data_IF_424144437131
#
_entry.id   IF_424144437131
#
_cell.length_a   1.000
_cell.length_b   1.000
_cell.length_c   1.000
_cell.angle_alpha   90.00
_cell.angle_beta   90.00
_cell.angle_gamma   90.00
#
_symmetry.space_group_name_H-M   'P 1'
#
loop_
_entity.id
_entity.type
_entity.pdbx_description
1 polymer ?
#
# COMPACT_ATOMS: atom_id res chain seq x y z
N UNK A 1 15.81 -23.09 -5.44
CA UNK A 1 14.79 -24.36 -4.78
C UNK A 1 14.04 -23.45 -3.46
N UNK A 2 12.40 -22.88 -3.95
CA UNK A 2 11.86 -22.12 -3.13
C UNK A 2 11.17 -22.92 -2.22
N UNK A 3 11.42 -23.09 -0.71
CA UNK A 3 10.76 -23.27 0.27
C UNK A 3 9.42 -22.80 0.43
N UNK A 4 8.50 -23.22 -0.34
CA UNK A 4 7.06 -22.50 -0.19
C UNK A 4 6.83 -23.83 0.75
N UNK A 5 6.23 -23.06 2.34
CA UNK A 5 5.61 -24.18 2.96
C UNK A 5 4.29 -24.71 2.30
N UNK A 6 4.34 -25.51 1.53
CA UNK A 6 3.23 -26.18 1.18
C UNK A 6 2.37 -26.52 2.44
N UNK A 7 0.61 -26.22 2.33
CA UNK A 7 -0.08 -26.76 3.14
C UNK A 7 0.13 -28.31 3.58
N UNK A 8 0.87 -28.78 3.72
CA UNK A 8 0.83 -30.06 4.56
C UNK A 8 0.02 -30.09 5.71
N UNK A 9 -1.17 -30.42 5.48
CA UNK A 9 -1.77 -30.74 7.02
C UNK A 9 -1.61 -32.59 6.94
N UNK A 10 -0.69 -32.70 8.25
CA UNK A 10 -0.58 -34.23 8.48
C UNK A 10 -1.14 -35.18 8.37
N UNK A 11 -2.23 -34.63 8.52
CA UNK A 11 -3.57 -35.86 8.61
C UNK A 11 -4.81 -36.05 7.71
N UNK A 12 -4.56 -34.99 6.97
CA UNK A 12 -5.40 -35.10 5.76
C UNK A 12 -6.10 -36.16 4.87
N UNK A 13 -7.39 -36.44 4.95
CA UNK A 13 -7.87 -37.23 4.40
C UNK A 13 -8.24 -37.38 2.33
N UNK A 14 -8.03 -36.06 2.12
CA UNK A 14 -8.14 -36.13 0.64
C UNK A 14 -6.84 -35.34 0.11
N UNK A 15 -6.45 -35.93 -0.95
CA UNK A 15 -5.19 -35.28 -1.86
C UNK A 15 -5.79 -34.62 -3.19
N UNK A 16 -5.59 -33.31 -3.30
CA UNK A 16 -5.80 -32.01 -4.36
C UNK A 16 -4.48 -31.97 -5.23
N UNK A 17 -4.35 -32.29 -6.38
CA UNK A 17 -3.50 -32.38 -7.34
C UNK A 17 -4.10 -30.46 -7.52
N UNK A 18 -3.46 -28.81 -7.07
CA UNK A 18 -3.86 -27.85 -7.98
C UNK A 18 -2.70 -27.41 -8.47
N UNK A 19 -2.30 -26.97 -9.66
CA UNK A 19 -1.28 -27.02 -10.78
C UNK A 19 -0.25 -28.00 -10.36
N UNK A 20 0.89 -27.62 -9.81
CA UNK A 20 2.08 -28.47 -9.88
C UNK A 20 2.00 -29.51 -8.66
N UNK A 21 1.24 -28.55 -7.35
CA UNK A 21 0.91 -28.77 -6.48
C UNK A 21 0.31 -30.02 -5.66
N UNK A 22 0.62 -30.78 -4.93
CA UNK A 22 0.02 -31.30 -4.01
C UNK A 22 -0.73 -31.17 -2.86
N UNK A 23 -1.51 -30.75 -2.26
CA UNK A 23 -2.06 -30.51 -1.16
C UNK A 23 -2.88 -31.43 -0.56
N UNK A 24 -2.99 -32.03 0.93
CA UNK A 24 -3.73 -32.86 1.58
C UNK A 24 -4.33 -32.38 2.23
N UNK A 25 -5.90 -32.54 2.39
CA UNK A 25 -6.44 -31.55 2.94
C UNK A 25 -7.80 -32.50 3.72
N UNK A 26 -8.30 -32.26 5.11
CA UNK A 26 -9.42 -32.63 6.00
C UNK A 26 -11.07 -32.63 4.78
N UNK A 27 -11.36 -33.38 4.68
CA UNK A 27 -12.52 -33.54 4.20
C UNK A 27 -13.80 -33.22 4.97
N UNK A 28 -13.73 -33.47 6.17
CA UNK A 28 -15.16 -32.94 7.57
C UNK A 28 -14.47 -31.31 7.58
N UNK A 29 -13.73 -30.68 8.00
CA UNK A 29 -13.37 -29.31 7.93
C UNK A 29 -13.73 -28.76 6.76
N UNK A 30 -13.50 -28.93 5.03
CA UNK A 30 -14.13 -28.57 4.25
C UNK A 30 -15.31 -28.94 3.90
N UNK A 31 -16.22 -30.03 4.20
CA UNK A 31 -17.52 -29.84 4.51
C UNK A 31 -18.31 -29.06 5.20
N UNK A 32 -17.58 -28.86 6.41
CA UNK A 32 -17.68 -27.78 7.61
C UNK A 32 -18.21 -26.69 7.05
N UNK A 33 -17.47 -25.86 5.73
CA UNK A 33 -16.87 -24.61 5.64
C UNK A 33 -17.81 -24.68 3.99
N UNK A 34 -18.06 -25.70 3.58
CA UNK A 34 -18.33 -25.69 2.14
C UNK A 34 -19.27 -27.05 1.39
N UNK A 35 -20.30 -27.59 1.88
CA UNK A 35 -20.37 -29.11 1.03
C UNK A 35 -20.41 -28.62 -0.16
N UNK A 36 -20.84 -27.63 -0.91
CA UNK A 36 -20.62 -27.53 -2.50
C UNK A 36 -19.37 -27.57 -3.06
N UNK A 37 -17.97 -27.31 -2.41
CA UNK A 37 -16.61 -27.79 -2.76
C UNK A 37 -16.53 -29.05 -2.67
N UNK A 38 -16.73 -30.10 -1.73
CA UNK A 38 -16.83 -31.18 -1.31
C UNK A 38 -17.80 -32.28 -2.08
N UNK A 39 -18.72 -31.85 -2.69
CA UNK A 39 -19.69 -32.11 -3.80
C UNK A 39 -19.20 -32.27 -4.74
N UNK A 40 -18.35 -31.40 -5.56
CA UNK A 40 -17.83 -31.02 -6.66
C UNK A 40 -16.45 -31.57 -6.75
N UNK A 41 -15.36 -31.71 -5.65
CA UNK A 41 -14.36 -32.56 -5.72
C UNK A 41 -14.60 -33.80 -5.79
N UNK A 42 -15.59 -34.76 -5.01
CA UNK A 42 -15.69 -35.79 -5.10
C UNK A 42 -16.09 -36.68 -6.61
N UNK A 43 -16.89 -35.73 -7.10
CA UNK A 43 -17.39 -35.90 -8.45
C UNK A 43 -16.36 -36.29 -9.55
N UNK A 44 -15.27 -35.67 -9.28
CA UNK A 44 -14.04 -36.07 -10.21
C UNK A 44 -13.44 -37.40 -9.85
N UNK A 45 -13.76 -37.99 -8.45
CA UNK A 45 -12.81 -38.97 -7.87
C UNK A 45 -13.09 -40.33 -8.13
N UNK A 46 -12.09 -40.65 -9.00
CA UNK A 46 -12.23 -42.19 -9.72
C UNK A 46 -11.73 -43.14 -8.84
N UNK A 47 -10.63 -43.28 -7.70
CA UNK A 47 -10.57 -44.26 -6.77
C UNK A 47 -10.06 -43.30 -5.56
N UNK A 48 -10.32 -44.02 -4.24
CA UNK A 48 -10.12 -43.68 -3.03
C UNK A 48 -8.83 -43.44 -2.35
N UNK A 49 -7.58 -43.34 -3.66
CA UNK A 49 -6.62 -43.08 -2.92
C UNK A 49 -5.47 -42.08 -4.35
N UNK A 50 -6.42 -41.77 -5.26
CA UNK A 50 -5.63 -41.06 -6.24
C UNK A 50 -6.10 -39.03 -6.12
N UNK A 51 -4.95 -38.07 -5.83
CA UNK A 51 -5.15 -37.36 -6.23
C UNK A 51 -6.17 -36.38 -7.07
N UNK A 52 -7.11 -35.44 -6.14
CA UNK A 52 -8.19 -35.04 -7.19
C UNK A 52 -7.76 -33.95 -7.51
N UNK A 53 -7.75 -33.62 -9.15
CA UNK A 53 -7.60 -32.43 -9.70
C UNK A 53 -8.20 -31.33 -9.72
N UNK A 54 -7.81 -30.52 -9.35
CA UNK A 54 -8.46 -28.96 -9.03
C UNK A 54 -8.11 -28.53 -10.21
N UNK A 55 -9.20 -28.11 -11.49
CA UNK A 55 -8.71 -27.45 -12.47
C UNK A 55 -9.00 -25.56 -11.84
N UNK A 56 -8.90 -25.36 -10.83
CA UNK A 56 -8.91 -23.78 -10.03
C UNK A 56 -7.27 -22.88 -10.32
N UNK A 57 -7.40 -21.80 -10.37
CA UNK A 57 -6.04 -20.99 -10.79
C UNK A 57 -5.49 -21.45 -8.95
N UNK A 58 -4.24 -21.52 -9.17
CA UNK A 58 -3.42 -22.24 -7.71
C UNK A 58 -3.21 -21.29 -6.92
N UNK A 59 -3.05 -20.15 -6.88
CA UNK A 59 -2.74 -19.33 -5.49
C UNK A 59 -4.23 -18.73 -5.25
N UNK A 60 -5.27 -18.51 -5.77
CA UNK A 60 -6.45 -17.82 -5.44
C UNK A 60 -7.40 -19.22 -4.48
N UNK A 61 -7.23 -20.51 -5.23
CA UNK A 61 -7.40 -22.09 -4.09
C UNK A 61 -6.88 -21.96 -3.00
N UNK A 62 -5.57 -21.90 -3.35
CA UNK A 62 -4.59 -22.46 -1.74
C UNK A 62 -5.47 -20.95 -0.82
N UNK A 63 -5.45 -19.99 -1.20
CA UNK A 63 -5.64 -18.85 0.00
C UNK A 63 -7.29 -19.19 0.10
N UNK A 64 -8.13 -19.47 -0.56
CA UNK A 64 -9.30 -20.18 -0.03
C UNK A 64 -9.57 -20.53 1.32
N UNK A 65 -8.04 -22.36 0.84
CA UNK A 65 -7.82 -23.28 1.63
C UNK A 65 -7.72 -22.84 2.88
N UNK A 66 -6.69 -21.93 3.05
CA UNK A 66 -5.80 -21.10 4.03
C UNK A 66 -7.26 -20.14 4.87
N UNK A 67 -8.13 -19.75 4.47
CA UNK A 67 -9.16 -18.85 4.97
C UNK A 67 -9.78 -20.00 5.53
N UNK A 68 -10.36 -21.18 5.08
CA UNK A 68 -11.09 -22.44 5.40
C UNK A 68 -10.65 -22.82 7.01
N UNK A 69 -9.28 -22.84 6.83
CA UNK A 69 -8.50 -23.19 7.99
C UNK A 69 -8.31 -22.40 9.01
N UNK A 70 -8.81 -21.14 8.79
CA UNK A 70 -8.78 -19.83 9.90
C UNK A 70 -7.22 -19.45 10.16
N UNK A 71 -6.33 -19.87 9.05
CA UNK A 71 -4.94 -19.29 8.67
C UNK A 71 -4.81 -17.88 8.33
N UNK A 72 -3.89 -16.92 8.69
CA UNK A 72 -3.96 -15.77 8.09
C UNK A 72 -2.90 -15.74 6.71
N UNK A 73 -3.85 -14.84 5.70
CA UNK A 73 -3.23 -14.54 4.70
C UNK A 73 -2.30 -14.04 4.48
N UNK A 74 -1.53 -12.98 5.40
CA UNK A 74 -0.30 -12.01 5.42
C UNK A 74 0.87 -13.07 5.50
N UNK A 75 0.42 -15.08 5.67
CA UNK A 75 1.87 -15.45 6.16
C UNK A 75 2.07 -16.30 5.29
N UNK A 76 0.91 -16.22 3.71
CA UNK A 76 1.12 -17.55 2.57
C UNK A 76 1.16 -16.29 1.71
N UNK A 77 1.09 -15.50 1.27
CA UNK A 77 1.19 -14.09 -0.07
C UNK A 77 2.01 -13.44 0.58
N UNK A 78 2.91 -13.43 0.03
CA UNK A 78 4.41 -12.02 -0.21
C UNK A 78 3.53 -10.98 -0.02
N UNK A 79 4.58 -10.12 0.85
CA UNK A 79 4.15 -8.82 0.91
C UNK A 79 4.39 -8.17 -0.42
N UNK A 80 3.70 -6.45 -0.23
CA UNK A 80 3.82 -5.84 -1.47
C UNK A 80 3.95 -6.56 -3.09
N UNK A 81 3.00 -7.65 -3.58
CA UNK A 81 2.60 -8.19 -4.76
C UNK A 81 1.81 -7.27 -5.57
N UNK A 82 1.70 -7.01 -6.75
CA UNK A 82 0.86 -6.89 -7.82
C UNK A 82 0.03 -7.39 -7.76
N UNK A 83 0.25 -9.29 -7.83
CA UNK A 83 -0.87 -9.88 -7.55
C UNK A 83 -1.86 -10.18 -6.61
N UNK A 84 -1.81 -9.32 -5.42
CA UNK A 84 -2.37 -9.64 -4.41
C UNK A 84 -3.80 -9.44 -4.27
N UNK A 85 -4.35 -8.58 -5.42
CA UNK A 85 -5.70 -8.15 -5.42
C UNK A 85 -6.14 -8.92 -6.52
N UNK A 86 -5.48 -9.23 -7.48
CA UNK A 86 -5.82 -10.86 -8.27
C UNK A 86 -6.44 -11.93 -7.63
N UNK A 87 -5.44 -12.01 -6.98
CA UNK A 87 -5.73 -13.30 -5.95
C UNK A 87 -6.97 -13.16 -4.85
N UNK A 88 -6.98 -12.24 -4.70
CA UNK A 88 -8.63 -11.85 -3.62
C UNK A 88 -9.46 -11.97 -4.79
N UNK A 89 -9.49 -11.11 -5.68
CA UNK A 89 -10.85 -11.23 -7.04
C UNK A 89 -10.85 -13.10 -7.08
N UNK A 90 -9.75 -13.52 -7.56
CA UNK A 90 -10.10 -15.26 -7.88
C UNK A 90 -10.57 -15.80 -6.50
N UNK A 91 -10.30 -15.37 -4.82
CA UNK A 91 -10.45 -15.97 -4.43
C UNK A 91 -11.86 -15.61 -3.87
N UNK A 92 -12.66 -14.65 -3.97
CA UNK A 92 -14.22 -14.17 -4.06
C UNK A 92 -14.93 -14.57 -5.29
N UNK A 93 -14.61 -14.80 -6.29
CA UNK A 93 -15.21 -15.77 -7.17
C UNK A 93 -15.47 -17.37 -6.68
N UNK A 94 -13.91 -17.76 -6.41
CA UNK A 94 -14.42 -19.33 -5.99
C UNK A 94 -15.32 -19.51 -4.90
N UNK A 95 -14.86 -18.44 -3.64
CA UNK A 95 -16.07 -18.54 -2.63
C UNK A 95 -17.64 -18.24 -2.90
N UNK A 96 -17.95 -17.59 -4.12
CA UNK A 96 -18.90 -18.02 -5.04
C UNK A 96 -19.27 -18.83 -5.30
N UNK A 97 -18.31 -19.63 -6.58
CA UNK A 97 -18.56 -20.88 -7.07
C UNK A 97 -18.96 -22.08 -6.10
N UNK A 98 -18.18 -22.04 -5.04
CA UNK A 98 -18.32 -23.07 -3.88
C UNK A 98 -19.29 -22.50 -2.60
N UNK A 99 -19.73 -21.42 -2.86
CA UNK A 99 -20.60 -21.18 -1.53
C UNK A 99 -20.04 -21.00 0.16
N UNK A 100 -18.82 -20.27 -0.28
CA UNK A 100 -18.03 -20.15 1.03
C UNK A 100 -18.51 -18.85 1.73
N UNK A 101 -19.06 -19.01 2.84
CA UNK A 101 -19.30 -18.13 3.59
C UNK A 101 -18.26 -16.52 3.58
N UNK A 102 -19.24 -15.59 3.26
CA UNK A 102 -18.19 -14.31 2.75
C UNK A 102 -17.36 -13.73 4.05
N UNK A 103 -18.19 -14.09 5.55
CA UNK A 103 -17.31 -13.08 6.71
C UNK A 103 -16.29 -13.76 7.28
N UNK A 104 -16.13 -14.99 6.23
CA UNK A 104 -14.48 -15.21 6.32
C UNK A 104 -13.11 -14.51 5.71
N UNK A 105 -13.89 -14.16 4.57
CA UNK A 105 -13.25 -13.86 3.29
C UNK A 105 -13.14 -12.33 4.08
N UNK A 106 -13.96 -11.70 4.47
CA UNK A 106 -13.75 -10.00 4.31
C UNK A 106 -12.47 -9.87 4.97
N UNK A 107 -12.47 -10.08 6.66
CA UNK A 107 -11.83 -10.07 7.50
C UNK A 107 -10.12 -10.40 7.20
N UNK A 108 -9.62 -11.28 6.67
CA UNK A 108 -8.67 -12.14 6.20
C UNK A 108 -8.39 -11.08 4.86
N UNK A 109 -8.41 -10.85 3.84
CA UNK A 109 -8.70 -9.86 2.54
C UNK A 109 -8.22 -8.45 3.19
N UNK A 110 -9.45 -7.95 3.96
CA UNK A 110 -8.50 -6.59 4.55
C UNK A 110 -7.39 -6.61 5.24
N UNK A 111 -7.00 -7.39 6.39
CA UNK A 111 -5.86 -7.81 7.24
C UNK A 111 -4.51 -7.88 5.67
N UNK A 112 -5.08 -8.49 5.02
CA UNK A 112 -3.60 -8.48 3.96
C UNK A 112 -3.66 -7.13 2.80
N UNK A 113 -4.87 -6.36 2.71
CA UNK A 113 -4.80 -5.40 2.04
C UNK A 113 -3.53 -4.12 2.84
N UNK A 114 -4.29 -4.04 4.27
CA UNK A 114 -4.27 -2.82 5.14
C UNK A 114 -2.26 -3.42 5.28
N UNK A 115 -2.32 -4.24 5.56
CA UNK A 115 -0.24 -4.74 5.16
C UNK A 115 0.29 -4.20 4.22
N UNK A 116 -0.06 -4.01 2.82
CA UNK A 116 0.44 -3.85 1.75
C UNK A 116 0.52 -1.57 1.52
N UNK A 117 -1.31 -1.64 2.38
CA UNK A 117 -1.68 -0.05 2.73
C UNK A 117 -2.21 0.20 3.71
N UNK A 118 -1.04 0.47 4.48
CA UNK A 118 -1.56 0.37 6.00
C UNK A 118 -2.10 1.83 6.65
N UNK A 119 -2.87 1.90 7.51
CA UNK A 119 -3.43 3.18 8.43
C UNK A 119 -2.67 3.99 9.08
N UNK A 120 -1.30 3.23 10.07
CA UNK A 120 -0.31 3.85 10.36
C UNK A 120 0.75 4.49 9.60
N UNK A 121 1.13 5.51 10.29
CA UNK A 121 2.43 6.29 9.16
C UNK A 121 3.60 5.51 9.16
N UNK A 122 3.66 5.16 10.45
CA UNK A 122 5.26 4.30 10.56
C UNK A 122 5.41 2.64 9.64
N UNK A 123 4.01 2.19 9.56
CA UNK A 123 3.86 0.95 8.78
C UNK A 123 4.14 1.50 7.17
N UNK A 124 3.37 3.07 6.97
CA UNK A 124 3.57 3.44 5.37
C UNK A 124 5.00 3.82 5.46
N UNK A 125 6.16 4.20 6.64
CA UNK A 125 7.44 4.58 6.27
C UNK A 125 8.22 3.18 5.99
N UNK A 126 8.04 2.26 6.50
CA UNK A 126 8.37 0.98 6.46
C UNK A 126 8.02 -0.09 5.48
N UNK A 127 6.74 0.62 4.18
CA UNK A 127 6.20 -0.22 3.31
C UNK A 127 7.19 0.96 1.97
N UNK A 128 7.43 2.12 2.47
CA UNK A 128 8.41 2.91 1.37
C UNK A 128 9.54 2.62 1.45
N UNK A 129 10.37 2.28 2.23
CA UNK A 129 11.45 1.56 2.64
C UNK A 129 11.62 0.26 1.66
N UNK A 130 11.04 -0.49 2.16
CA UNK A 130 11.19 -1.76 1.52
C UNK A 130 10.84 -1.84 0.03
N UNK A 131 9.72 -0.98 -0.38
CA UNK A 131 9.66 -0.84 -2.00
C UNK A 131 11.10 -0.37 -2.44
N UNK A 132 11.94 0.72 -1.80
CA UNK A 132 12.67 1.60 -2.30
C UNK A 132 14.23 0.47 -2.73
N UNK A 133 14.38 -0.69 -1.41
CA UNK A 133 14.86 -1.49 -1.55
C UNK A 133 14.92 -2.44 -2.66
N UNK A 134 13.69 -2.88 -2.63
CA UNK A 134 13.37 -3.77 -3.57
C UNK A 134 13.22 -2.55 -5.05
N UNK A 135 13.33 -1.66 -5.53
CA UNK A 135 13.55 -1.53 -6.95
C UNK A 135 15.26 -1.26 -6.72
N UNK A 136 15.96 -0.64 -5.81
CA UNK A 136 17.24 -0.57 -6.06
C UNK A 136 18.17 -2.38 -6.09
N UNK A 137 17.71 -3.51 -5.92
CA UNK A 137 18.07 -4.65 -6.42
C UNK A 137 17.82 -4.81 -7.67
N UNK A 138 16.67 -4.17 -8.15
CA UNK A 138 16.27 -4.72 -9.84
C UNK A 138 17.46 -4.00 -10.20
N UNK A 139 17.77 -2.76 -10.14
CA UNK A 139 18.97 -1.81 -11.11
C UNK A 139 19.88 -2.05 -10.66
N UNK A 140 20.34 -2.65 -9.64
CA UNK A 140 21.83 -3.54 -9.73
C UNK A 140 22.01 -4.59 -10.12
N UNK A 141 20.90 -5.49 -10.68
CA UNK A 141 20.85 -6.91 -11.81
C UNK A 141 20.96 -6.08 -13.18
N UNK A 142 22.10 -5.78 -13.52
CA UNK A 142 22.56 -5.52 -14.84
C UNK A 142 22.18 -6.68 -15.81
N UNK A 143 21.33 -7.26 -15.25
CA UNK A 143 20.81 -8.99 -16.48
C UNK A 143 19.93 -8.32 -17.45
N UNK A 144 20.10 -7.35 -18.05
CA UNK A 144 19.33 -6.30 -18.59
C UNK A 144 18.92 -6.98 -20.10
N UNK A 145 18.91 -8.10 -20.31
CA UNK A 145 18.53 -8.73 -21.89
C UNK A 145 17.66 -9.74 -21.92
N UNK A 146 16.95 -10.08 -20.96
CA UNK A 146 16.35 -11.34 -21.33
C UNK A 146 14.64 -11.01 -20.86
N UNK A 147 14.37 -10.31 -19.49
CA UNK A 147 13.07 -10.69 -19.26
C UNK A 147 12.92 -8.74 -18.26
N UNK A 148 12.12 -8.37 -19.16
CA UNK A 148 11.72 -6.83 -19.01
C UNK A 148 10.76 -6.68 -18.14
N UNK A 149 10.47 -7.45 -17.00
CA UNK A 149 9.39 -7.36 -15.89
C UNK A 149 10.31 -6.09 -14.88
N UNK A 150 9.70 -4.96 -14.91
CA UNK A 150 10.24 -3.39 -14.35
C UNK A 150 9.91 -4.03 -12.61
N UNK A 151 10.69 -3.52 -11.91
CA UNK A 151 10.33 -3.73 -9.82
C UNK A 151 8.60 -2.85 -10.23
N UNK A 152 8.12 -2.34 -10.76
CA UNK A 152 6.61 -1.51 -10.30
C UNK A 152 6.06 -2.56 -11.06
N UNK A 153 6.13 -3.49 -11.82
CA UNK A 153 5.07 -4.13 -12.34
C UNK A 153 4.66 -5.89 -11.67
N UNK A 154 5.74 -6.00 -10.26
CA UNK A 154 5.78 -6.71 -9.04
C UNK A 154 5.18 -5.80 -7.93
N UNK A 155 4.86 -4.47 -7.82
CA UNK A 155 4.67 -4.04 -6.66
C UNK A 155 3.04 -3.41 -6.56
N UNK A 156 2.53 -3.20 -5.65
CA UNK A 156 1.27 -3.41 -5.32
C UNK A 156 0.12 -1.89 -6.49
N UNK A 157 -0.77 -2.25 -7.11
CA UNK A 157 -1.54 -0.96 -8.05
C UNK A 157 -2.04 -0.56 -6.97
N UNK A 158 -2.11 1.05 -6.94
CA UNK A 158 -2.95 1.44 -6.00
C UNK A 158 -4.18 1.91 -6.59
N UNK A 159 -4.06 1.76 -8.12
CA UNK A 159 -5.59 2.22 -8.47
C UNK A 159 -6.85 1.05 -8.24
N UNK A 160 -5.93 0.05 -8.23
CA UNK A 160 -6.49 -1.28 -8.32
C UNK A 160 -7.53 -1.83 -7.32
N UNK A 161 -6.91 -1.01 -5.39
CA UNK A 161 -6.97 -1.22 -4.22
C UNK A 161 -8.36 0.27 -4.37
N UNK A 162 -8.67 1.17 -5.28
CA UNK A 162 -9.87 1.84 -5.23
C UNK A 162 -10.94 0.61 -6.19
N UNK A 163 -10.27 0.27 -6.89
CA UNK A 163 -11.41 -0.34 -7.95
C UNK A 163 -11.75 -1.24 -6.88
N UNK A 164 -11.10 -2.07 -5.91
CA UNK A 164 -11.63 -3.31 -5.37
C UNK A 164 -12.65 -2.67 -3.91
N UNK A 165 -12.25 -1.29 -3.65
CA UNK A 165 -13.21 -0.91 -2.47
C UNK A 165 -14.49 -0.62 -3.23
N UNK A 166 -14.36 -0.03 -4.61
CA UNK A 166 -16.11 0.46 -5.15
C UNK A 166 -16.70 -1.03 -5.60
N UNK A 167 -15.90 -2.15 -5.91
CA UNK A 167 -16.72 -3.55 -6.10
C UNK A 167 -17.51 -4.01 -5.21
N UNK A 168 -16.48 -3.98 -3.76
CA UNK A 168 -16.88 -4.76 -2.97
C UNK A 168 -17.72 -4.08 -1.54
N UNK A 169 -17.56 -2.44 -1.35
CA UNK A 169 -18.11 -2.36 -0.08
C UNK A 169 -19.48 -1.81 -1.26
N UNK A 170 -19.94 -1.30 0.39
CA UNK A 170 -21.48 -0.71 -0.01
C UNK A 170 -21.03 0.88 0.62
N UNK A 171 -22.16 1.59 -0.67
CA UNK A 171 -21.97 3.00 -0.30
C UNK A 171 -22.42 3.73 0.97
N UNK A 172 -22.69 2.63 1.45
CA UNK A 172 -23.41 3.06 3.43
C UNK A 172 -22.66 2.57 4.35
N UNK A 173 -21.29 1.88 3.69
CA UNK A 173 -20.13 1.44 4.92
C UNK A 173 -19.30 2.33 4.94
N UNK A 174 -18.92 2.24 6.22
CA UNK A 174 -17.45 2.89 6.34
C UNK A 174 -16.29 2.42 5.56
N UNK A 175 -15.47 3.54 4.64
CA UNK A 175 -14.75 3.71 3.59
C UNK A 175 -13.59 2.82 4.66
N UNK A 176 -12.96 2.16 3.81
CA UNK A 176 -11.38 1.71 5.10
C UNK A 176 -10.51 2.61 4.80
N UNK A 177 -9.48 2.76 5.57
CA UNK A 177 -8.41 3.86 5.51
C UNK A 177 -7.76 3.40 4.70
N UNK A 178 -7.02 2.21 4.16
CA UNK A 178 -6.36 1.92 3.25
C UNK A 178 -6.82 2.32 2.12
N UNK A 179 -7.78 2.47 1.69
CA UNK A 179 -8.13 3.09 0.35
C UNK A 179 -7.44 4.73 0.17
N UNK A 180 -7.60 5.48 1.70
CA UNK A 180 -7.47 6.81 1.46
C UNK A 180 -5.47 6.70 0.69
N UNK A 181 -4.76 5.88 1.69
CA UNK A 181 -3.24 5.76 1.64
C UNK A 181 -3.13 5.32 0.18
N UNK A 182 -3.82 4.44 -0.40
CA UNK A 182 -3.93 4.18 -2.19
C UNK A 182 -4.12 5.22 -2.62
N UNK A 183 -5.22 6.30 -2.65
CA UNK A 183 -5.56 7.13 -3.12
C UNK A 183 -4.70 8.29 -2.49
N UNK A 184 -3.89 8.71 -1.66
CA UNK A 184 -2.63 9.43 -1.34
C UNK A 184 -1.28 8.88 -2.48
N UNK A 185 -0.94 7.48 -2.37
CA UNK A 185 -0.09 7.74 -2.88
C UNK A 185 -0.56 7.56 -5.14
N UNK A 186 -1.78 7.78 -5.54
CA UNK A 186 -2.00 8.67 -6.78
C UNK A 186 -2.01 9.87 -6.51
N UNK A 187 -2.07 10.70 -5.44
CA UNK A 187 -1.87 12.35 -5.71
C UNK A 187 -0.21 12.70 -5.81
N UNK A 188 0.55 11.72 -5.50
CA UNK A 188 1.81 12.15 -5.60
C UNK A 188 2.68 11.30 -6.56
N UNK A 189 2.00 10.70 -7.62
CA UNK A 189 2.44 10.69 -9.46
C UNK A 189 2.13 12.13 -9.93
N UNK A 190 2.79 11.36 -10.90
CA UNK A 190 2.72 12.13 -12.18
C UNK A 190 1.26 12.24 -13.11
N UNK A 191 0.97 12.48 -14.02
CA UNK A 191 -0.39 12.11 -14.66
C UNK A 191 0.01 11.07 -15.33
N UNK A 192 1.41 11.45 -15.83
CA UNK A 192 1.86 10.46 -17.00
C UNK A 192 2.89 9.45 -16.01
N UNK A 193 2.72 8.94 -14.99
CA UNK A 193 3.64 7.97 -14.57
C UNK A 193 2.14 6.39 -14.65
N UNK A 194 1.84 6.62 -15.77
CA UNK A 194 0.82 4.93 -16.51
C UNK A 194 1.25 4.52 -17.28
N UNK A 195 1.58 3.04 -17.10
CA UNK A 195 2.72 1.74 -18.24
C UNK A 195 2.01 1.98 -19.66
N UNK A 196 0.64 2.04 -19.58
CA UNK A 196 0.22 2.92 -21.09
C UNK A 196 -0.07 3.95 -21.64
N UNK A 197 0.44 4.46 -20.86
CA UNK A 197 0.68 6.56 -21.81
C UNK A 197 2.76 6.84 -22.39
N UNK A 198 1.68 7.09 -24.19
CA UNK A 198 2.95 7.44 -24.70
C UNK A 198 4.11 8.11 -24.25
N UNK A 199 3.58 8.77 -23.54
CA UNK A 199 4.44 10.38 -22.97
C UNK A 199 5.18 10.03 -21.84
N UNK A 200 5.28 8.26 -21.09
CA UNK A 200 5.57 8.47 -19.70
C UNK A 200 7.26 8.24 -19.76
N UNK A 201 7.92 8.97 -19.32
CA UNK A 201 9.55 8.63 -19.33
C UNK A 201 10.15 7.63 -19.45
N UNK A 202 10.49 7.17 -20.29
CA UNK A 202 11.47 5.97 -19.84
C UNK A 202 12.51 5.58 -18.76
N UNK A 203 13.23 7.03 -18.21
CA UNK A 203 13.92 6.55 -17.36
C UNK A 203 13.10 6.72 -15.76
N UNK A 204 11.92 7.03 -15.56
CA UNK A 204 10.75 6.89 -14.77
C UNK A 204 10.74 5.62 -13.99
N UNK A 205 10.26 4.91 -14.80
CA UNK A 205 10.43 3.24 -13.74
C UNK A 205 11.88 2.65 -13.85
N UNK A 206 12.96 3.46 -13.96
CA UNK A 206 14.26 3.40 -13.83
C UNK A 206 14.82 4.23 -12.35
N UNK A 207 14.00 5.11 -11.99
CA UNK A 207 14.97 6.24 -10.99
C UNK A 207 13.95 6.56 -10.05
N UNK A 208 12.94 5.72 -9.53
CA UNK A 208 12.05 5.21 -8.56
C UNK A 208 10.26 5.49 -9.26
N UNK A 209 10.02 5.25 -10.25
CA UNK A 209 8.80 5.38 -10.89
C UNK A 209 8.12 4.59 -10.60
N UNK A 210 7.18 4.62 -9.32
CA UNK A 210 5.80 3.74 -9.24
C UNK A 210 5.02 4.57 -10.45
N UNK A 211 4.07 3.56 -10.57
CA UNK A 211 3.57 3.95 -11.52
C UNK A 211 1.66 3.53 -11.23
N UNK A 212 0.75 4.28 -11.66
CA UNK A 212 -0.94 4.06 -11.55
C UNK A 212 -1.21 2.86 -13.00
N UNK A 213 -2.05 2.07 -13.07
CA UNK A 213 -2.89 1.90 -14.05
C UNK A 213 -4.25 3.13 -13.91
N UNK A 214 -3.97 4.11 -14.75
CA UNK A 214 -5.42 4.59 -14.76
C UNK A 214 -6.66 4.18 -15.22
N UNK A 215 -6.60 3.32 -16.41
CA UNK A 215 -8.09 2.97 -16.84
C UNK A 215 -8.32 2.10 -15.73
N UNK A 216 -7.87 2.13 -14.71
CA UNK A 216 -8.84 1.28 -13.14
C UNK A 216 -9.46 2.66 -12.77
N UNK A 217 -9.42 3.58 -12.82
CA UNK A 217 -10.06 4.75 -12.05
C UNK A 217 -10.83 5.17 -12.80
N UNK A 218 -12.31 5.51 -12.12
CA UNK A 218 -13.37 6.38 -12.60
C UNK A 218 -12.99 7.63 -12.54
N UNK A 219 -13.52 8.37 -13.84
CA UNK A 219 -13.64 10.03 -13.49
C UNK A 219 -14.29 10.73 -12.22
N UNK A 220 -14.60 9.90 -11.22
CA UNK A 220 -14.91 10.86 -9.98
C UNK A 220 -13.93 10.21 -8.97
N UNK A 221 -13.45 9.45 -9.41
CA UNK A 221 -12.26 9.08 -8.35
C UNK A 221 -10.62 10.02 -8.75
N UNK A 222 -11.09 10.27 -10.19
CA UNK A 222 -9.66 11.42 -10.78
C UNK A 222 -9.95 13.02 -10.12
N UNK A 223 -11.77 12.95 -10.00
CA UNK A 223 -11.91 14.64 -9.27
C UNK A 223 -11.32 14.42 -7.40
N UNK A 224 -11.47 12.99 -7.12
CA UNK A 224 -11.02 12.96 -5.79
C UNK A 224 -9.54 13.48 -5.69
N UNK A 225 -9.00 12.90 -6.52
CA UNK A 225 -7.30 12.51 -6.68
C UNK A 225 -7.25 14.30 -6.63
N UNK A 226 -7.88 14.98 -7.29
CA UNK A 226 -7.18 16.31 -8.24
C UNK A 226 -7.22 17.15 -6.82
N UNK A 227 -8.71 17.29 -5.86
CA UNK A 227 -9.34 17.90 -5.09
C UNK A 227 -8.22 17.75 -3.92
N UNK A 228 -7.95 16.34 -3.89
CA UNK A 228 -7.21 16.02 -2.42
C UNK A 228 -5.75 16.81 -2.65
N UNK A 229 -5.29 16.89 -4.04
CA UNK A 229 -3.94 17.44 -4.33
C UNK A 229 -3.83 18.73 -4.01
N UNK A 230 -4.96 19.63 -4.76
CA UNK A 230 -5.13 21.35 -3.97
C UNK A 230 -5.34 21.03 -2.86
N UNK A 231 -6.05 20.57 -1.92
CA UNK A 231 -6.50 21.05 -0.32
C UNK A 231 -5.12 20.18 0.48
N UNK A 232 -4.15 18.71 -0.12
CA UNK A 232 -2.57 19.02 0.46
C UNK A 232 -1.66 19.96 0.26
N UNK A 233 -2.09 20.45 -0.69
CA UNK A 233 -1.05 21.93 -1.41
C UNK A 233 -1.18 23.11 -0.96
N UNK A 234 -2.51 23.07 -0.29
CA UNK A 234 -3.02 24.35 0.27
C UNK A 234 -2.27 24.42 1.74
N UNK A 235 -3.04 23.15 2.31
CA UNK A 235 -1.98 22.95 3.75
C UNK A 235 -0.42 23.20 3.71
N UNK A 236 0.31 22.38 2.81
CA UNK A 236 1.30 22.13 2.92
C UNK A 236 2.47 23.58 2.79
N UNK A 237 1.06 24.80 2.35
CA UNK A 237 1.78 26.07 1.93
C UNK A 237 1.88 26.75 2.98
N UNK A 238 0.65 26.54 3.90
CA UNK A 238 0.36 26.84 5.22
C UNK A 238 1.03 26.68 6.20
N UNK A 239 2.09 25.62 6.44
CA UNK A 239 2.82 24.40 7.08
C UNK A 239 4.51 25.32 6.65
N UNK A 240 4.52 25.85 5.50
CA UNK A 240 5.70 26.18 5.07
C UNK A 240 6.07 27.63 5.13
N UNK A 241 4.74 28.59 4.82
CA UNK A 241 5.02 30.07 4.85
C UNK A 241 4.47 30.15 6.62
N UNK A 242 3.22 29.88 6.97
CA UNK A 242 2.89 30.41 8.06
C UNK A 242 3.24 29.72 9.68
N UNK A 243 2.20 28.68 9.59
CA UNK A 243 2.35 27.68 11.00
C UNK A 243 4.01 27.21 11.82
N UNK A 244 4.79 26.98 10.46
CA UNK A 244 6.46 27.32 11.05
C UNK A 244 6.89 28.59 11.34
N UNK A 245 6.81 29.06 11.25
CA UNK A 245 7.03 30.84 11.27
C UNK A 245 7.02 31.26 12.78
N UNK A 246 5.51 31.08 12.83
CA UNK A 246 4.44 31.37 14.12
C UNK A 246 5.10 30.62 15.42
N UNK A 247 5.17 29.25 15.06
CA UNK A 247 5.93 28.47 15.87
C UNK A 247 6.78 28.30 16.81
N UNK A 248 7.66 28.56 15.39
CA UNK A 248 9.27 28.51 15.78
C UNK A 248 9.82 30.26 17.05
N UNK A 249 8.70 31.57 16.48
CA UNK A 249 8.83 32.37 16.88
C UNK A 249 8.27 32.69 18.30
N UNK A 250 7.22 31.84 18.59
CA UNK A 250 6.73 31.67 20.09
C UNK A 250 7.41 30.47 21.12
N UNK A 251 8.34 29.71 20.08
CA UNK A 251 9.27 28.45 20.97
C UNK A 251 9.80 29.70 21.96
N UNK A 252 10.04 28.56 23.71
CA UNK A 252 11.45 29.58 23.95
C UNK A 252 12.74 29.18 24.33
N UNK A 253 13.46 29.53 22.80
CA UNK A 253 14.14 29.97 22.94
C UNK A 253 15.09 31.37 22.62
N UNK A 254 16.70 31.55 22.40
CA UNK A 254 16.95 33.12 22.10
C UNK A 254 17.36 33.57 20.79
N UNK A 255 16.62 34.86 20.85
CA UNK A 255 15.87 35.12 19.06
C UNK A 255 17.51 35.35 18.41
N UNK A 256 18.57 34.72 18.78
CA UNK A 256 19.42 34.64 17.75
C UNK A 256 19.19 33.43 16.96
N UNK A 257 18.97 31.92 17.81
CA UNK A 257 18.87 30.63 17.68
C UNK A 257 17.60 30.76 16.66
N UNK A 258 16.41 31.49 16.83
CA UNK A 258 15.03 31.65 16.52
C UNK A 258 15.63 32.06 14.97
N UNK A 259 16.04 33.16 14.55
CA UNK A 259 16.42 33.98 13.39
C UNK A 259 17.15 32.89 12.21
N UNK A 260 18.57 32.18 13.19
CA UNK A 260 19.23 31.16 12.24
C UNK A 260 18.49 29.97 11.60
N UNK A 261 17.18 29.43 12.49
CA UNK A 261 16.27 28.40 12.27
C UNK A 261 15.60 28.83 10.95
N UNK A 262 14.90 29.76 11.45
CA UNK A 262 13.88 30.80 10.57
C UNK A 262 14.66 30.75 8.92
N UNK A 263 15.93 31.14 9.01
CA UNK A 263 16.83 31.69 7.82
C UNK A 263 16.88 30.12 6.95
N UNK A 264 17.00 29.49 7.74
CA UNK A 264 17.50 28.06 7.38
C UNK A 264 16.08 27.45 6.84
N UNK A 265 14.92 27.35 7.43
CA UNK A 265 13.50 26.74 7.00
C UNK A 265 13.54 27.48 5.68
N UNK A 266 13.64 29.27 5.81
CA UNK A 266 13.42 29.62 4.32
C UNK A 266 13.79 29.05 3.10
N UNK A 267 15.64 28.77 3.21
CA UNK A 267 16.10 28.57 2.37
C UNK A 267 16.06 27.53 2.15
N UNK A 268 15.58 26.76 2.80
CA UNK A 268 15.63 25.02 2.84
C UNK A 268 14.41 24.29 3.12
N UNK A 269 13.71 24.66 3.95
CA UNK A 269 12.37 23.81 4.62
C UNK A 269 11.13 24.60 3.09
N UNK A 270 11.29 25.80 3.14
CA UNK A 270 10.11 26.09 1.95
C UNK A 270 10.34 25.70 0.55
N UNK A 271 11.70 24.83 0.18
CA UNK A 271 12.32 24.73 -1.05
C UNK A 271 11.76 22.84 -1.26
N UNK A 272 11.76 22.08 0.24
CA UNK A 272 11.41 20.79 0.03
C UNK A 272 9.90 20.89 0.07
N UNK A 273 9.42 21.56 0.73
CA UNK A 273 7.76 21.22 1.03
C UNK A 273 6.96 22.02 -0.58
N UNK A 274 7.77 23.15 -1.21
CA UNK A 274 7.05 23.68 -1.88
C UNK A 274 7.71 23.50 -3.77
N UNK A 275 9.03 23.03 -3.40
CA UNK A 275 9.66 22.51 -5.00
C UNK A 275 8.74 21.76 -5.74
N UNK A 276 8.87 22.59 -7.75
CA UNK A 276 8.29 21.38 -8.13
C UNK A 276 8.23 20.37 -8.37
N UNK A 277 9.33 19.49 -8.07
CA UNK A 277 9.60 17.92 -8.34
C UNK A 277 9.29 17.52 -6.86
N UNK A 278 8.77 18.21 -5.67
CA UNK A 278 8.05 17.91 -4.73
C UNK A 278 6.45 17.52 -4.56
N UNK A 279 6.42 16.20 -4.44
CA UNK A 279 5.32 15.64 -4.43
C UNK A 279 4.39 14.83 -3.00
N UNK A 280 5.83 14.05 -2.58
CA UNK A 280 5.31 13.50 -1.39
C UNK A 280 5.67 14.31 0.31
N UNK A 281 4.52 15.18 0.30
CA UNK A 281 4.96 15.94 1.67
C UNK A 281 4.99 14.87 2.79
N UNK A 282 4.58 13.95 2.94
CA UNK A 282 5.12 12.88 4.20
C UNK A 282 6.37 12.41 4.28
N UNK A 283 6.98 12.20 3.67
CA UNK A 283 8.37 11.91 3.17
C UNK A 283 9.42 13.64 3.33
N UNK A 284 8.73 14.54 2.48
CA UNK A 284 9.46 15.70 2.85
C UNK A 284 9.50 16.31 3.93
N UNK A 285 8.22 16.16 4.84
CA UNK A 285 8.39 16.64 6.48
C UNK A 285 9.24 15.48 7.58
N UNK A 286 8.97 14.25 6.69
CA UNK A 286 10.04 13.48 7.45
C UNK A 286 11.51 13.85 7.54
N UNK A 287 11.98 14.34 6.44
CA UNK A 287 13.29 14.45 5.59
C UNK A 287 13.41 15.80 6.45
N UNK A 288 12.87 16.55 6.95
CA UNK A 288 12.96 18.48 7.16
C UNK A 288 12.85 17.64 8.48
N UNK A 289 12.35 16.92 9.67
CA UNK A 289 12.48 16.77 10.93
C UNK A 289 13.61 16.07 11.29
N UNK A 290 13.96 15.17 10.57
CA UNK A 290 15.35 14.61 10.69
C UNK A 290 16.96 15.39 10.33
N UNK A 291 16.77 16.72 9.21
CA UNK A 291 17.45 17.51 8.75
C UNK A 291 17.49 18.60 10.10
N UNK A 292 16.60 18.49 11.05
CA UNK A 292 16.52 20.20 11.86
C UNK A 292 17.19 19.02 13.43
N UNK A 293 17.30 18.05 13.13
CA UNK A 293 18.09 17.43 14.21
C UNK A 293 19.08 16.50 14.16
N UNK A 294 19.66 16.95 12.61
CA UNK A 294 21.01 16.30 12.53
C UNK A 294 22.44 17.43 12.93
N UNK A 295 22.86 17.17 13.69
CA UNK A 295 24.41 18.32 14.44
C UNK A 295 24.91 19.00 12.86
N UNK A 296 24.96 18.15 12.00
CA UNK A 296 25.96 18.72 10.52
C UNK A 296 24.92 19.88 9.83
N UNK A 297 23.65 19.48 9.96
CA UNK A 297 22.86 20.37 9.30
C UNK A 297 23.11 21.94 9.04
N UNK A 298 23.80 21.62 7.61
CA UNK A 298 24.30 23.36 7.22
C UNK A 298 23.71 24.63 7.42
N UNK A 299 23.90 25.89 8.29
CA UNK A 299 23.55 26.75 8.69
C UNK A 299 22.78 26.65 10.27
N UNK A 300 22.71 25.46 10.77
CA UNK A 300 22.01 25.89 11.93
C UNK A 300 22.83 25.38 13.24
N UNK A 301 24.33 25.25 12.71
CA UNK A 301 25.41 25.32 13.97
C UNK A 301 25.47 25.97 14.91
N UNK A 302 24.36 27.27 15.00
CA UNK A 302 24.31 28.35 16.07
C UNK A 302 22.97 27.64 17.06
N UNK A 303 22.29 26.96 16.78
CA UNK A 303 21.15 26.45 17.36
C UNK A 303 21.10 25.20 18.15
N UNK A 304 20.78 25.78 19.34
CA UNK A 304 21.10 24.48 20.85
C UNK A 304 19.99 23.14 20.21
N UNK A 305 20.76 22.06 20.47
CA UNK A 305 19.88 21.00 20.52
C UNK A 305 19.21 20.80 21.08
N UNK A 306 18.66 21.16 22.06
CA UNK A 306 17.11 21.35 22.82
C UNK A 306 15.87 22.02 21.36
N UNK A 307 16.45 23.02 21.17
CA UNK A 307 15.41 23.70 20.28
C UNK A 307 15.33 23.28 18.88
N UNK A 308 16.30 22.55 18.56
CA UNK A 308 16.38 22.02 17.57
C UNK A 308 15.43 20.85 17.44
N UNK A 309 15.37 19.93 18.69
CA UNK A 309 14.66 18.24 19.32
C UNK A 309 13.11 19.19 18.82
N UNK A 310 12.76 20.18 19.98
CA UNK A 310 11.50 20.80 19.98
C UNK A 310 10.91 21.03 18.61
N UNK A 311 11.64 22.15 17.49
CA UNK A 311 11.13 21.80 16.58
C UNK A 311 11.01 20.68 15.74
N UNK A 312 11.94 20.00 15.65
CA UNK A 312 11.43 18.87 14.90
C UNK A 312 9.94 17.52 15.44
N UNK A 313 10.26 18.08 16.81
CA UNK A 313 8.97 16.82 17.55
C UNK A 313 7.68 17.65 17.17
N UNK A 314 7.66 19.08 16.10
CA UNK A 314 6.48 19.87 15.87
C UNK A 314 6.16 19.66 14.25
N UNK A 315 7.31 19.66 13.81
CA UNK A 315 7.42 18.95 12.38
C UNK A 315 7.19 17.05 12.78
N UNK A 316 7.05 16.32 13.26
CA UNK A 316 6.82 14.97 13.51
C UNK A 316 5.40 15.20 13.44
N UNK A 317 5.12 16.08 14.68
CA UNK A 317 3.48 15.82 15.17
C UNK A 317 2.82 16.65 14.16
N UNK A 318 3.31 17.67 12.98
CA UNK A 318 2.10 17.55 12.24
C UNK A 318 2.27 16.69 10.99
N UNK A 319 3.10 16.29 10.63
CA UNK A 319 3.04 14.90 9.85
C UNK A 319 2.42 13.89 10.00
N UNK A 320 2.34 13.83 11.45
CA UNK A 320 1.27 12.31 11.69
C UNK A 320 -0.36 12.91 11.89
N UNK A 321 -0.47 14.77 11.89
CA UNK A 321 -1.60 15.01 12.15
C UNK A 321 -2.59 15.19 10.72
N UNK A 322 -1.50 15.68 9.92
CA UNK A 322 -1.94 15.39 8.21
C UNK A 322 -2.07 14.20 7.79
N UNK A 323 -1.68 12.86 8.48
CA UNK A 323 -2.11 11.79 7.98
C UNK A 323 -3.08 11.16 8.47
N UNK A 324 -3.63 11.17 9.82
CA UNK A 324 -4.65 11.38 10.82
C UNK A 324 -5.64 11.94 9.70
N UNK A 325 -5.29 13.31 9.45
CA UNK A 325 -6.54 13.95 8.36
C UNK A 325 -6.79 13.61 7.24
N UNK A 326 -5.90 11.99 6.53
CA UNK A 326 -5.86 11.76 5.01
C UNK A 326 -7.19 11.72 4.72
N UNK A 327 -8.25 11.17 5.62
CA UNK A 327 -9.53 10.92 4.87
C UNK A 327 -10.24 12.23 4.54
N UNK A 328 -10.03 13.28 5.11
CA UNK A 328 -10.91 14.49 5.41
C UNK A 328 -10.55 14.66 3.50
N UNK A 329 -9.16 14.80 2.79
CA UNK A 329 -9.37 15.41 1.97
C UNK A 329 -9.96 14.63 0.87
N UNK A 330 -10.62 13.13 0.92
CA UNK A 330 -11.42 12.52 -0.02
C UNK A 330 -12.98 12.40 0.65
N UNK A 331 -13.26 13.08 1.32
CA UNK A 331 -14.43 13.29 2.25
C UNK A 331 -15.82 12.88 0.55
N UNK A 332 -15.38 13.43 0.02
CA UNK A 332 -16.47 12.96 -1.26
C UNK A 332 -16.57 11.60 -1.53
N UNK A 333 -15.85 11.18 -1.02
CA UNK A 333 -15.91 9.81 -1.57
C UNK A 333 -17.40 8.87 -1.78
N UNK A 334 -17.90 9.04 -0.55
CA UNK A 334 -19.12 8.68 -0.36
C UNK A 334 -20.39 9.14 -0.99
N UNK A 335 -20.19 10.53 -2.05
CA UNK A 335 -21.46 10.87 -2.84
C UNK A 335 -21.06 10.24 -4.34
N UNK A 336 -20.50 9.77 -4.22
CA UNK A 336 -20.62 9.25 -6.01
C UNK A 336 -20.50 7.76 -5.84
N UNK A 337 -21.97 7.15 -6.56
CA UNK A 337 -21.98 5.93 -6.83
C UNK A 337 -21.33 5.57 -7.74
N UNK A 338 -21.23 3.80 -7.49
CA UNK A 338 -20.37 3.21 -8.71
C UNK A 338 -20.73 3.27 -9.94
#
# INVERSE_FOLDING_TARGET
MSQYSALYFNDGDLFLQVGDELLRVHSALLKSCSSKLVETLMRHRGSKREPIFVEEKPMPFKALLHIMYGHSLCSHIDPLRRSTLNIIDGLYNLAQKYQVRPRHIDGAVQELIKRDWPEEITLWDRNEAEISRLISIHDDTDDYMANQVTADETLPEPAAVVHYVRKHFQPSSEVPFFVFTALYHITRLPPTADPSDPAMDPEWTKTNGRTVNHALLTKQDYKLVLIAIDGLRTLISDIALVEFKQYAEAAPAPPGEKGLLLRWWINFGIAILLGADRRDPFQDLRELAEAIESPGSFGLGGVSGQYRQHMSSWVRKRRLELWNSLPSYFNDWQFFPA
#
